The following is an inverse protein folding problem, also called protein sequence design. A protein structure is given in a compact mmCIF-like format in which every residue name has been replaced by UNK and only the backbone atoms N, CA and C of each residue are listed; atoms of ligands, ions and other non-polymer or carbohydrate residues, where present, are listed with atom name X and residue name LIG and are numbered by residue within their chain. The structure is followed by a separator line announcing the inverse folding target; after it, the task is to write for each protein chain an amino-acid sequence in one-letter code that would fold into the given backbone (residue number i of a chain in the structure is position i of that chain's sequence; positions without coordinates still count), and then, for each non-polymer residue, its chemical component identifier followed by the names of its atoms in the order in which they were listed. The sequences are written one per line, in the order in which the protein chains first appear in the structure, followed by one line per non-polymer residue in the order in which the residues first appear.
data_IF_762986717687
#
_entry.id   IF_762986717687
#
_cell.length_a   1.000
_cell.length_b   1.000
_cell.length_c   1.000
_cell.angle_alpha   90.00
_cell.angle_beta   90.00
_cell.angle_gamma   90.00
#
_symmetry.space_group_name_H-M   'P 1'
#
loop_
_entity.id
_entity.type
_entity.pdbx_description
1 polymer ?
#
# COMPACT_ATOMS: atom_id res chain seq x y z
N UNK A 1 -0.43 -2.43 -11.41
CA UNK A 1 -1.15 -2.33 -10.04
C UNK A 1 -1.29 -4.21 -9.23
N UNK A 2 -1.83 -4.87 -10.18
CA UNK A 2 -2.01 -5.91 -10.22
C UNK A 2 -0.78 -6.69 -9.63
N UNK A 3 0.55 -6.20 -10.36
CA UNK A 3 1.74 -6.82 -10.23
C UNK A 3 2.65 -6.70 -8.66
N UNK A 4 1.79 -5.39 -8.21
CA UNK A 4 2.81 -4.85 -6.87
C UNK A 4 1.64 -5.64 -5.77
N UNK A 5 0.33 -6.11 -6.03
CA UNK A 5 -0.45 -6.68 -4.84
C UNK A 5 0.26 -8.48 -4.82
N UNK A 6 0.87 -8.95 -6.55
CA UNK A 6 1.20 -10.17 -6.32
C UNK A 6 2.72 -10.08 -5.64
N UNK A 7 3.22 -9.62 -5.83
CA UNK A 7 4.54 -9.37 -4.92
C UNK A 7 4.76 -8.68 -3.80
N UNK A 8 3.76 -7.95 -3.42
CA UNK A 8 3.85 -8.31 -1.85
C UNK A 8 3.15 -9.01 -1.25
N UNK A 9 2.34 -9.94 -2.10
CA UNK A 9 2.21 -11.66 -1.21
C UNK A 9 3.23 -12.15 -1.53
N UNK A 10 4.44 -12.22 -2.50
CA UNK A 10 5.69 -13.27 -2.54
C UNK A 10 7.06 -12.71 -1.50
N UNK A 11 7.03 -11.58 -1.78
CA UNK A 11 7.48 -10.84 -1.25
C UNK A 11 8.00 -10.15 -0.23
N UNK A 12 6.85 -9.65 0.88
CA UNK A 12 6.12 -9.67 1.49
C UNK A 12 6.12 -7.68 1.50
N UNK A 13 6.12 -6.85 2.91
CA UNK A 13 5.96 -5.54 3.06
C UNK A 13 7.31 -4.66 2.53
N UNK A 14 8.48 -4.98 3.20
CA UNK A 14 9.78 -3.80 2.71
C UNK A 14 10.19 -4.51 1.63
N UNK A 15 9.95 -5.55 0.49
CA UNK A 15 10.91 -6.05 -0.60
C UNK A 15 10.14 -5.81 -1.11
N UNK A 16 10.74 -5.80 -2.41
CA UNK A 16 9.86 -6.27 -4.22
C UNK A 16 10.00 -5.08 -4.80
N UNK A 17 8.76 -4.84 -5.38
CA UNK A 17 8.87 -3.88 -6.72
C UNK A 17 8.05 -2.69 -6.29
N UNK A 18 8.27 -1.52 -6.69
CA UNK A 18 7.73 -0.25 -6.02
C UNK A 18 8.30 0.46 -5.33
N UNK A 19 9.50 0.24 -5.23
CA UNK A 19 10.40 0.74 -3.40
C UNK A 19 9.41 0.57 -2.64
N UNK A 20 9.38 0.05 -1.75
CA UNK A 20 8.71 -0.09 -0.55
C UNK A 20 9.00 0.88 0.30
N UNK A 21 8.73 1.25 1.22
CA UNK A 21 9.34 2.65 2.37
C UNK A 21 8.11 2.82 3.09
N UNK A 22 8.62 2.81 4.64
CA UNK A 22 7.20 3.02 5.62
C UNK A 22 7.72 4.32 5.73
N UNK A 23 5.91 4.59 6.20
CA UNK A 23 5.88 6.31 6.22
C UNK A 23 6.15 6.52 7.97
N UNK A 24 7.07 7.54 7.97
CA UNK A 24 7.58 7.49 9.38
C UNK A 24 6.39 8.57 10.28
N UNK A 25 5.26 8.98 9.99
CA UNK A 25 4.90 10.26 10.45
C UNK A 25 2.97 9.38 10.47
N UNK A 26 2.84 8.26 10.41
CA UNK A 26 1.55 7.66 10.40
C UNK A 26 1.12 6.48 11.53
N UNK A 27 -0.03 7.22 12.55
CA UNK A 27 -0.01 5.88 14.12
C UNK A 27 -0.50 5.02 13.41
N UNK A 28 -0.27 4.52 12.39
CA UNK A 28 -0.33 2.97 12.16
C UNK A 28 0.64 2.70 11.38
N UNK A 29 1.28 1.46 11.39
CA UNK A 29 2.14 1.22 10.69
C UNK A 29 2.21 1.00 9.08
N UNK A 30 2.06 2.00 8.06
CA UNK A 30 1.78 2.36 7.16
C UNK A 30 2.72 2.84 6.00
N UNK A 31 2.75 2.05 4.71
CA UNK A 31 3.73 1.75 4.02
C UNK A 31 3.49 2.43 2.83
N UNK A 32 4.32 2.31 1.95
CA UNK A 32 3.72 2.87 0.44
C UNK A 32 4.81 2.38 -0.60
N UNK A 33 4.42 2.16 -1.80
CA UNK A 33 4.90 1.67 -3.20
C UNK A 33 4.61 2.58 -4.03
N UNK A 34 5.79 2.70 -5.28
CA UNK A 34 5.31 3.22 -6.87
C UNK A 34 4.33 2.26 -7.62
N UNK A 35 3.29 3.16 -7.94
CA UNK A 35 2.56 2.75 -9.23
C UNK A 35 3.52 3.26 -10.12
N UNK A 36 3.71 4.33 -10.53
CA UNK A 36 3.99 5.02 -11.09
C UNK A 36 5.42 6.16 -10.83
N UNK A 37 5.70 7.23 -11.34
CA UNK A 37 6.29 8.33 -11.30
C UNK A 37 5.34 9.57 -9.79
N UNK A 38 3.94 9.24 -10.32
CA UNK A 38 3.18 10.22 -9.53
C UNK A 38 1.88 9.33 -8.41
N UNK A 39 1.76 8.26 -8.99
CA UNK A 39 0.78 7.40 -8.61
C UNK A 39 1.73 6.58 -7.15
N UNK A 40 1.15 6.24 -5.94
CA UNK A 40 1.17 5.57 -4.90
C UNK A 40 0.20 4.76 -4.30
N UNK A 41 0.63 3.14 -4.10
CA UNK A 41 -0.17 2.67 -3.46
C UNK A 41 0.31 2.55 -1.92
N UNK A 42 -0.73 3.12 -1.13
CA UNK A 42 -0.74 3.20 0.48
C UNK A 42 -1.35 1.98 1.12
N UNK A 43 -1.04 1.81 1.66
CA UNK A 43 -1.61 0.47 2.73
C UNK A 43 -1.14 0.28 3.76
N UNK A 44 -1.77 -0.40 5.06
CA UNK A 44 -1.46 -0.89 6.44
C UNK A 44 -1.29 -1.85 6.79
N UNK A 45 -1.02 -3.04 7.92
CA UNK A 45 -0.94 -3.88 8.30
C UNK A 45 -1.90 -4.27 9.27
N UNK A 46 -2.83 -5.15 9.48
CA UNK A 46 -3.98 -5.37 10.27
C UNK A 46 -4.37 -6.63 10.55
N UNK A 47 -4.21 -7.17 11.81
CA UNK A 47 -4.48 -8.75 12.04
C UNK A 47 -4.19 -9.58 11.07
N UNK A 48 -2.64 -9.52 10.78
CA UNK A 48 -2.17 -10.26 9.17
C UNK A 48 -2.40 -9.59 8.44
N UNK A 49 -3.26 -9.27 7.74
CA UNK A 49 -4.18 -8.80 6.34
C UNK A 49 -3.44 -7.17 6.21
N UNK A 50 -3.31 -7.14 4.66
CA UNK A 50 -2.91 -6.23 4.12
C UNK A 50 -4.74 -4.91 3.91
N UNK A 51 -4.05 -3.74 4.53
CA UNK A 51 -5.53 -3.17 3.83
C UNK A 51 -5.00 -1.80 3.01
N UNK A 52 -5.06 -2.32 1.89
CA UNK A 52 -5.30 -0.91 1.08
C UNK A 52 -6.26 0.68 1.72
N UNK A 53 -5.04 2.07 1.78
CA UNK A 53 -5.65 2.96 2.20
C UNK A 53 -6.06 4.01 1.25
N UNK A 54 -4.87 3.76 0.29
CA UNK A 54 -5.02 4.26 -1.04
C UNK A 54 -4.45 3.99 -2.13
N UNK A 55 -5.16 4.29 -3.55
CA UNK A 55 -4.15 3.99 -4.60
C UNK A 55 -4.83 5.46 -5.41
N UNK A 56 -4.28 6.77 -5.03
CA UNK A 56 -4.57 7.69 -6.34
C UNK A 56 -3.84 7.05 -7.73
N UNK A 57 -5.22 7.48 -8.66
CA UNK A 57 -4.64 6.70 -9.93
C UNK A 57 -5.52 5.69 -10.75
N UNK A 58 -6.41 4.84 -9.93
CA UNK A 58 -6.71 3.46 -9.92
C UNK A 58 -8.02 3.28 -9.09
N UNK A 59 -8.30 3.49 -8.26
CA UNK A 59 -9.78 3.68 -7.48
C UNK A 59 -10.14 4.59 -6.94
N UNK A 60 -10.76 5.46 -7.77
CA UNK A 60 -11.93 6.31 -6.83
C UNK A 60 -13.57 5.62 -6.57
N UNK A 61 -12.94 5.16 -5.41
CA UNK A 61 -14.42 4.48 -4.75
C UNK A 61 -13.55 3.94 -3.25
N UNK A 62 -14.66 4.59 -2.29
CA UNK A 62 -14.88 3.64 -1.18
C UNK A 62 -13.78 4.48 0.10
N UNK A 63 -14.38 5.34 0.53
CA UNK A 63 -13.95 5.94 1.97
C UNK A 63 -13.21 4.82 3.14
N UNK A 64 -12.36 5.24 3.58
CA UNK A 64 -11.78 4.43 4.75
C UNK A 64 -11.44 4.36 5.73
N UNK A 65 -12.39 5.52 6.47
CA UNK A 65 -12.17 5.98 7.78
C UNK A 65 -13.18 5.19 8.65
N UNK A 66 -14.26 4.04 8.40
CA UNK A 66 -14.27 2.97 8.97
C UNK A 66 -14.22 1.69 9.47
N UNK A 67 -12.86 1.64 9.68
CA UNK A 67 -12.38 -0.36 10.66
C UNK A 67 -11.02 0.17 10.71
#
# INVERSE_FOLDING_TARGET
MNELLNDLKINGILKGIGKPEQLKNCRKSTFSRRIDEEHRLVYDIKDNHIRILSCEGHYHDKNFDEY
#
